data_IF_837950237687
#
_entry.id   IF_837950237687
#
_cell.length_a   1.000
_cell.length_b   1.000
_cell.length_c   1.000
_cell.angle_alpha   90.00
_cell.angle_beta   90.00
_cell.angle_gamma   90.00
#
_symmetry.space_group_name_H-M   'P 1'
#
loop_
_entity.id
_entity.type
_entity.pdbx_description
1 polymer ?
#
# COMPACT_ATOMS: atom_id res chain seq x y z
N UNK A 1 17.73 5.19 -11.97
CA UNK A 1 17.21 4.52 -11.20
C UNK A 1 18.21 5.30 -10.13
N UNK A 2 18.23 4.98 -8.72
CA UNK A 2 18.85 5.01 -7.84
C UNK A 2 19.94 4.03 -7.00
N UNK A 3 21.33 4.60 -6.36
CA UNK A 3 21.78 3.39 -6.15
C UNK A 3 21.22 2.60 -5.07
N UNK A 4 21.15 1.43 -5.35
CA UNK A 4 21.07 0.15 -4.09
C UNK A 4 22.11 -0.35 -3.50
N UNK A 5 21.74 -0.87 -2.44
CA UNK A 5 22.77 -1.92 -1.78
C UNK A 5 23.60 -2.91 -2.23
N UNK A 6 24.50 -3.30 -1.25
CA UNK A 6 24.95 -4.76 -1.85
C UNK A 6 23.88 -5.97 -1.09
N UNK A 7 22.91 -5.72 0.31
CA UNK A 7 22.21 -6.28 0.43
C UNK A 7 20.94 -5.57 1.29
N UNK A 8 20.07 -6.02 1.12
CA UNK A 8 18.81 -5.23 1.44
C UNK A 8 18.55 -5.24 3.21
N UNK A 9 18.21 -3.66 3.15
CA UNK A 9 18.07 -3.59 4.74
C UNK A 9 16.52 -4.12 5.19
N UNK A 10 16.40 -4.83 6.09
CA UNK A 10 15.03 -5.48 6.27
C UNK A 10 14.33 -5.51 7.80
N UNK A 11 15.39 -4.07 8.54
CA UNK A 11 14.52 -3.81 9.92
C UNK A 11 13.29 -2.90 8.93
N UNK A 12 12.35 -3.02 10.19
CA UNK A 12 10.83 -2.93 9.73
C UNK A 12 10.45 -1.88 11.15
N UNK A 13 10.08 -1.07 10.63
CA UNK A 13 9.29 0.06 12.06
C UNK A 13 7.68 -0.69 11.54
N UNK A 14 7.42 -0.77 12.65
CA UNK A 14 5.70 -1.10 13.12
C UNK A 14 5.11 0.19 14.10
N UNK A 15 4.30 0.34 13.64
CA UNK A 15 2.78 1.06 14.73
C UNK A 15 1.69 0.13 14.27
N UNK A 16 0.65 0.49 15.50
CA UNK A 16 -0.76 -0.58 15.72
C UNK A 16 -1.26 0.26 17.03
N UNK A 17 -2.41 0.61 16.50
CA UNK A 17 -3.76 0.85 17.70
C UNK A 17 -4.94 0.76 17.25
N UNK A 18 -5.80 1.15 17.84
CA UNK A 18 -7.57 1.67 18.02
C UNK A 18 -7.91 2.64 18.17
N UNK A 19 -8.89 2.62 17.85
CA UNK A 19 -9.91 4.15 18.04
C UNK A 19 -11.37 4.03 17.07
N UNK A 20 -12.66 4.96 17.45
CA UNK A 20 -13.40 4.73 16.33
C UNK A 20 -13.76 3.42 15.45
N UNK A 21 -13.89 2.37 16.72
CA UNK A 21 -14.13 1.00 15.86
C UNK A 21 -13.52 0.98 14.76
N UNK A 22 -12.04 1.29 15.08
CA UNK A 22 -11.01 0.46 13.91
C UNK A 22 -9.75 0.07 14.58
N UNK A 23 -9.61 -0.67 14.09
CA UNK A 23 -8.09 -1.14 14.11
C UNK A 23 -7.03 -0.71 13.07
N UNK A 24 -5.78 -0.50 13.51
CA UNK A 24 -4.93 0.12 12.21
C UNK A 24 -3.36 -0.80 12.58
N UNK A 25 -2.68 -1.58 11.49
CA UNK A 25 -1.23 -1.61 11.76
C UNK A 25 -1.07 -1.56 10.73
N UNK A 26 0.78 -0.81 10.98
CA UNK A 26 1.62 -0.12 10.08
C UNK A 26 2.93 -0.70 9.33
N UNK A 27 3.48 -1.33 8.88
CA UNK A 27 5.27 -1.10 8.83
C UNK A 27 5.52 -0.85 7.49
N UNK A 28 6.92 -0.67 7.65
CA UNK A 28 7.91 0.19 6.85
C UNK A 28 9.57 -0.16 6.85
N UNK A 29 9.72 -0.33 5.76
CA UNK A 29 11.51 -0.99 5.52
C UNK A 29 12.02 -0.20 4.29
N UNK A 30 12.97 -0.20 4.47
CA UNK A 30 13.84 0.51 3.75
C UNK A 30 14.17 -0.12 2.22
N UNK A 31 14.34 -1.60 2.68
CA UNK A 31 14.76 -2.21 1.28
C UNK A 31 16.40 -2.18 1.26
N UNK A 32 16.30 -2.24 -0.67
CA UNK A 32 17.45 -2.40 -1.22
C UNK A 32 18.10 -1.02 -1.47
N UNK A 33 17.11 0.21 -1.11
CA UNK A 33 17.09 1.76 -1.93
C UNK A 33 18.39 2.02 -0.45
N UNK A 34 19.08 3.41 -1.07
CA UNK A 34 20.18 3.61 0.24
C UNK A 34 19.52 4.46 1.17
N UNK A 35 18.65 5.02 0.62
CA UNK A 35 17.79 5.75 1.73
C UNK A 35 15.95 5.56 2.02
N UNK A 36 15.92 5.67 3.13
CA UNK A 36 14.41 5.23 3.27
C UNK A 36 14.03 6.72 3.42
N UNK A 37 12.95 7.37 2.40
CA UNK A 37 12.11 8.23 2.29
C UNK A 37 10.49 8.41 1.80
N UNK A 38 10.38 7.65 2.72
CA UNK A 38 8.41 6.62 3.06
C UNK A 38 8.43 7.17 3.89
N UNK A 39 7.05 8.17 4.79
CA UNK A 39 6.68 8.51 5.94
C UNK A 39 5.51 7.99 5.92
N UNK A 40 4.80 7.82 7.08
CA UNK A 40 3.14 7.51 7.11
C UNK A 40 2.02 8.64 8.55
N UNK A 41 1.19 8.73 8.13
CA UNK A 41 0.68 9.19 9.29
C UNK A 41 -0.62 8.36 9.57
N UNK A 42 -0.97 7.85 10.88
CA UNK A 42 -1.68 6.90 11.54
C UNK A 42 -2.94 7.81 13.01
N UNK A 43 -4.12 8.12 12.56
CA UNK A 43 -4.55 8.71 13.74
C UNK A 43 -5.96 8.42 13.60
N UNK A 44 -6.48 7.24 14.95
CA UNK A 44 -7.87 6.79 15.23
C UNK A 44 -8.93 7.89 15.46
N UNK A 45 -8.25 9.03 15.88
CA UNK A 45 -9.12 10.25 16.63
C UNK A 45 -8.13 11.19 16.35
N UNK A 46 -9.06 12.45 15.61
CA UNK A 46 -8.63 13.53 14.67
C UNK A 46 -9.06 14.63 16.10
N UNK A 47 -8.44 15.62 16.81
CA UNK A 47 -8.66 16.55 17.86
C UNK A 47 -9.45 17.19 17.60
N UNK A 48 -10.20 17.96 18.85
CA UNK A 48 -11.45 19.10 18.39
C UNK A 48 -12.58 18.23 18.54
N UNK A 49 -12.93 18.94 17.86
CA UNK A 49 -14.75 18.60 17.29
C UNK A 49 -14.67 17.13 16.15
N UNK A 50 -13.75 16.93 15.30
CA UNK A 50 -13.09 15.65 14.48
C UNK A 50 -13.12 14.71 15.18
N UNK A 51 -13.10 14.18 16.77
CA UNK A 51 -12.90 12.40 17.53
C UNK A 51 -13.06 11.74 17.11
N UNK A 52 -14.81 11.81 16.09
CA UNK A 52 -15.08 10.69 15.52
C UNK A 52 -14.52 10.75 13.66
N UNK A 53 -13.59 10.83 13.57
CA UNK A 53 -12.59 10.86 12.39
C UNK A 53 -11.54 10.31 12.49
N UNK A 54 -11.10 9.51 11.45
CA UNK A 54 -9.74 9.07 11.25
C UNK A 54 -8.92 9.31 10.46
N UNK A 55 -8.01 9.69 10.54
CA UNK A 55 -6.76 10.08 9.44
C UNK A 55 -5.89 8.94 9.26
N UNK A 56 -5.50 8.25 7.88
CA UNK A 56 -4.46 7.79 7.91
C UNK A 56 -4.01 7.94 6.48
N UNK A 57 -2.67 7.96 6.17
CA UNK A 57 -1.92 8.37 4.92
C UNK A 57 -0.29 7.68 4.73
N UNK A 58 0.52 7.64 3.59
CA UNK A 58 1.45 6.96 3.00
C UNK A 58 1.72 8.28 2.24
N UNK A 59 3.23 8.56 2.30
CA UNK A 59 3.94 9.38 1.51
C UNK A 59 5.31 8.92 0.97
N UNK A 60 5.54 8.78 -0.17
CA UNK A 60 6.34 8.11 -0.68
C UNK A 60 7.51 9.40 -1.33
N UNK A 61 8.69 9.23 -0.87
CA UNK A 61 9.51 10.94 -0.79
C UNK A 61 10.30 10.40 -1.82
N UNK A 62 10.64 11.47 -2.41
CA UNK A 62 12.03 10.95 -3.54
C UNK A 62 12.56 12.36 -3.45
N UNK A 63 14.12 12.30 -3.67
CA UNK A 63 15.19 13.05 -4.10
C UNK A 63 15.48 13.62 -2.48
N UNK A 64 14.87 12.89 -1.77
CA UNK A 64 14.80 13.19 0.52
C UNK A 64 13.71 12.70 0.94
N UNK A 65 13.87 12.81 2.10
CA UNK A 65 13.14 11.99 2.96
C UNK A 65 12.25 13.36 3.74
N UNK A 66 12.48 14.76 3.32
CA UNK A 66 11.92 15.87 3.94
C UNK A 66 10.82 15.99 4.13
N UNK A 67 9.96 15.99 2.41
CA UNK A 67 8.61 16.33 2.12
C UNK A 67 8.16 15.15 2.60
N UNK A 68 8.24 14.26 2.49
CA UNK A 68 7.58 13.02 3.41
C UNK A 68 7.32 12.73 5.03
N UNK A 69 8.08 13.06 5.25
CA UNK A 69 8.14 13.64 6.89
C UNK A 69 7.33 14.67 7.62
N UNK A 70 7.61 15.71 6.56
CA UNK A 70 6.95 16.99 6.86
C UNK A 70 5.36 17.16 6.38
N UNK A 71 4.88 15.79 5.40
CA UNK A 71 3.35 15.83 5.37
C UNK A 71 2.89 14.72 6.56
N UNK A 72 3.75 13.97 7.25
CA UNK A 72 3.48 12.78 7.95
C UNK A 72 3.07 14.04 9.09
N UNK A 73 3.68 15.01 9.57
CA UNK A 73 4.14 15.74 10.33
C UNK A 73 2.21 16.87 10.60
N UNK A 74 2.18 17.22 9.40
CA UNK A 74 1.43 18.68 9.17
C UNK A 74 0.56 18.26 7.88
N UNK A 75 0.26 17.44 7.42
CA UNK A 75 -0.76 17.21 6.65
C UNK A 75 -2.05 17.21 7.00
N UNK A 76 -2.31 16.02 8.32
CA UNK A 76 -3.86 16.38 9.06
C UNK A 76 -4.14 18.18 8.94
N UNK A 77 -3.33 18.79 9.86
CA UNK A 77 -3.66 20.17 10.23
C UNK A 77 -4.02 20.81 8.98
N UNK A 78 -2.69 21.00 8.27
CA UNK A 78 -2.73 21.77 6.88
C UNK A 78 -4.47 21.55 6.35
N UNK A 79 -5.31 20.42 6.26
CA UNK A 79 -6.50 20.08 5.32
C UNK A 79 -7.70 20.75 6.23
N UNK A 80 -7.26 20.54 7.49
CA UNK A 80 -8.15 21.29 8.62
C UNK A 80 -8.06 22.77 8.98
N UNK A 81 -7.18 23.57 8.41
CA UNK A 81 -6.85 25.12 8.87
C UNK A 81 -7.93 25.79 7.32
N UNK A 82 -8.21 25.15 6.80
CA UNK A 82 -9.31 26.12 5.36
C UNK A 82 -10.45 26.48 5.50
N UNK A 83 -11.37 25.13 4.95
CA UNK A 83 -12.79 25.12 5.50
C UNK A 83 -13.09 24.53 6.49
N UNK A 84 -12.93 23.33 6.88
CA UNK A 84 -12.97 22.55 7.88
C UNK A 84 -13.04 23.23 9.55
N UNK A 85 -11.81 23.82 9.68
CA UNK A 85 -11.56 24.69 10.75
C UNK A 85 -12.40 25.87 10.73
N UNK A 86 -13.05 26.36 9.72
CA UNK A 86 -14.12 28.34 9.62
C UNK A 86 -15.14 27.76 10.21
N UNK A 87 -15.88 26.85 9.84
CA UNK A 87 -17.06 26.72 10.24
C UNK A 87 -17.57 26.42 11.60
N UNK A 88 -17.41 27.40 12.18
CA UNK A 88 -17.67 27.86 13.86
C UNK A 88 -18.64 27.48 14.72
N UNK A 89 -19.91 26.64 13.51
CA UNK A 89 -21.44 26.63 14.45
C UNK A 89 -22.02 25.45 13.74
N UNK A 90 -21.69 24.56 12.80
CA UNK A 90 -22.07 23.32 12.41
C UNK A 90 -21.43 22.14 12.86
N UNK A 91 -22.00 21.22 13.66
CA UNK A 91 -21.73 20.00 13.86
C UNK A 91 -21.42 18.85 12.95
N UNK A 92 -21.65 19.43 11.92
CA UNK A 92 -21.44 18.67 10.78
C UNK A 92 -21.38 19.57 9.26
N UNK A 93 -20.00 18.83 8.52
CA UNK A 93 -19.54 19.48 7.56
C UNK A 93 -20.09 18.66 6.52
N UNK A 94 -20.71 19.62 5.21
CA UNK A 94 -21.20 18.83 4.43
C UNK A 94 -19.73 18.23 3.25
N UNK A 95 -20.05 16.80 2.37
CA UNK A 95 -18.70 16.62 1.76
C UNK A 95 -18.43 17.61 0.89
N UNK A 96 -18.79 18.77 0.51
CA UNK A 96 -18.42 19.76 -0.54
C UNK A 96 -17.67 20.56 0.56
N UNK A 97 -17.30 20.97 1.72
CA UNK A 97 -16.73 21.52 2.56
C UNK A 97 -15.90 20.89 2.95
N UNK A 98 -15.52 19.48 2.60
CA UNK A 98 -14.34 18.28 3.10
C UNK A 98 -13.79 18.36 2.11
N UNK A 99 -14.26 17.95 0.56
CA UNK A 99 -13.65 18.04 -0.56
C UNK A 99 -12.60 19.56 -0.47
N UNK A 100 -13.22 20.32 -0.63
CA UNK A 100 -12.58 21.89 -0.72
C UNK A 100 -11.41 21.77 0.21
N UNK A 101 -12.00 21.77 1.86
CA UNK A 101 -10.92 21.64 2.54
C UNK A 101 -9.13 20.70 2.27
N UNK A 102 -9.51 19.77 1.69
CA UNK A 102 -8.32 19.14 1.62
C UNK A 102 -8.30 19.52 0.26
N UNK A 103 -8.84 20.08 -0.87
CA UNK A 103 -7.83 20.47 -2.29
C UNK A 103 -7.09 21.62 -2.04
N UNK A 104 -8.01 22.77 -1.01
CA UNK A 104 -7.00 23.45 -0.61
C UNK A 104 -5.62 23.48 0.41
N UNK A 105 -5.56 22.32 1.27
CA UNK A 105 -4.67 22.06 1.73
C UNK A 105 -3.78 21.53 1.59
N UNK A 106 -4.17 20.56 0.27
CA UNK A 106 -2.71 19.80 -0.48
C UNK A 106 -1.87 21.43 -1.41
N UNK A 107 -3.40 21.97 -1.96
CA UNK A 107 -2.20 23.53 -2.57
C UNK A 107 -1.36 24.44 -1.80
N UNK A 108 -2.06 24.57 -0.52
CA UNK A 108 -1.27 25.24 0.41
C UNK A 108 -0.02 24.57 0.65
N UNK A 109 0.23 23.42 1.09
CA UNK A 109 1.33 22.48 1.31
C UNK A 109 2.33 23.11 0.36
N UNK A 110 1.89 23.36 -0.76
CA UNK A 110 2.66 23.24 -2.23
C UNK A 110 3.72 24.45 -2.33
N UNK A 111 3.04 25.43 -1.11
CA UNK A 111 3.72 26.92 -1.58
C UNK A 111 4.85 27.08 -0.80
N UNK A 112 5.58 26.16 0.04
CA UNK A 112 6.97 25.62 0.51
C UNK A 112 7.61 24.91 -0.52
N UNK A 113 8.87 25.52 -1.08
CA UNK A 113 9.55 25.23 -1.88
C UNK A 113 10.77 24.18 -1.18
N UNK A 114 10.73 23.61 -1.32
CA UNK A 114 12.09 22.23 -1.27
C UNK A 114 12.30 21.65 -2.57
N UNK A 115 13.89 20.96 -2.45
CA UNK A 115 14.46 20.19 -3.52
C UNK A 115 13.91 19.16 -3.72
N UNK A 116 13.37 18.29 -2.54
CA UNK A 116 12.47 16.94 -2.60
C UNK A 116 11.41 16.74 -3.17
N UNK A 117 10.39 15.70 -3.22
CA UNK A 117 8.88 15.94 -3.38
C UNK A 117 8.52 14.80 -2.64
N UNK A 118 7.36 14.26 -2.29
CA UNK A 118 6.71 13.42 -2.03
C UNK A 118 5.50 13.11 -2.96
N UNK A 119 4.86 11.87 -3.00
CA UNK A 119 2.94 11.27 -3.35
C UNK A 119 2.39 11.28 -2.23
N UNK A 120 1.31 11.44 -2.21
CA UNK A 120 0.45 11.06 -0.71
C UNK A 120 -0.73 10.31 -1.27
N UNK A 121 -0.90 9.42 -0.70
CA UNK A 121 -2.33 8.43 -0.38
C UNK A 121 -2.69 8.91 0.93
N UNK A 122 -4.31 9.29 1.02
CA UNK A 122 -4.80 9.10 2.38
C UNK A 122 -6.08 8.85 2.30
N UNK A 123 -6.32 8.56 3.21
CA UNK A 123 -7.85 8.20 4.01
C UNK A 123 -8.34 8.90 4.74
N UNK A 124 -9.39 9.53 4.69
CA UNK A 124 -10.04 10.44 5.99
C UNK A 124 -11.39 9.28 6.41
N UNK A 125 -11.48 9.18 7.43
CA UNK A 125 -12.76 8.52 7.83
C UNK A 125 -13.76 8.93 8.46
N UNK A 126 -14.85 9.52 8.43
CA UNK A 126 -15.97 9.65 8.46
C UNK A 126 -16.95 8.72 9.64
N UNK A 127 -17.71 9.16 10.30
CA UNK A 127 -19.04 8.17 10.51
C UNK A 127 -20.02 7.56 9.23
N UNK A 128 -19.82 8.27 8.22
CA UNK A 128 -20.64 7.85 7.25
C UNK A 128 -19.98 8.10 6.04
N UNK A 129 -18.73 8.77 5.75
CA UNK A 129 -17.80 8.20 4.64
C UNK A 129 -16.65 8.10 4.93
N UNK A 130 -16.05 8.00 3.47
CA UNK A 130 -14.49 6.99 3.44
C UNK A 130 -14.03 8.35 2.31
N UNK A 131 -13.33 9.07 2.38
CA UNK A 131 -12.83 10.12 1.55
C UNK A 131 -11.07 9.65 1.10
N UNK A 132 -11.16 8.98 -0.38
CA UNK A 132 -10.47 8.47 -0.61
C UNK A 132 -9.47 9.83 -1.35
N UNK A 133 -8.05 9.90 -1.00
CA UNK A 133 -7.37 11.15 -1.16
C UNK A 133 -5.64 10.68 -2.14
N UNK A 134 -5.44 10.93 -3.30
CA UNK A 134 -4.41 10.52 -3.91
C UNK A 134 -3.96 11.49 -4.69
N UNK A 135 -2.58 11.46 -4.66
CA UNK A 135 -2.02 12.40 -5.27
C UNK A 135 -0.26 11.69 -5.66
N UNK A 136 -0.42 11.42 -6.56
CA UNK A 136 0.73 10.38 -7.09
C UNK A 136 0.49 9.09 -7.33
N UNK A 137 1.34 8.07 -7.26
CA UNK A 137 0.85 6.63 -7.89
C UNK A 137 1.73 5.69 -6.41
N UNK A 138 1.61 6.00 -4.73
CA UNK A 138 0.79 5.42 -4.05
C UNK A 138 -0.51 4.77 -4.46
N UNK A 139 -0.89 4.31 -3.63
CA UNK A 139 -2.67 3.81 -3.88
C UNK A 139 -3.18 2.90 -3.01
N UNK A 140 -4.34 3.37 -2.20
CA UNK A 140 -5.21 2.83 -1.18
C UNK A 140 -6.27 2.04 -1.95
N UNK A 141 -6.71 1.58 -1.27
CA UNK A 141 -7.67 -0.14 -1.49
C UNK A 141 -8.33 -0.36 -0.33
N UNK A 142 -10.29 -0.33 -1.07
CA UNK A 142 -11.08 -0.67 -0.02
C UNK A 142 -11.31 -2.45 -0.38
N UNK A 143 -11.30 -3.12 0.96
CA UNK A 143 -11.85 -4.53 0.74
C UNK A 143 -13.19 -4.14 1.23
N UNK A 144 -14.68 -4.56 0.61
CA UNK A 144 -15.60 -5.05 0.72
C UNK A 144 -15.93 -6.28 0.29
N UNK A 145 -16.87 -7.18 1.43
CA UNK A 145 -17.30 -8.41 1.58
C UNK A 145 -16.26 -9.33 0.68
N UNK A 146 -14.97 -9.39 1.08
CA UNK A 146 -13.78 -9.93 0.27
C UNK A 146 -13.07 -9.42 -0.80
N UNK A 147 -13.65 -8.67 -1.34
CA UNK A 147 -13.39 -8.41 -2.66
C UNK A 147 -12.98 -6.79 -2.89
N UNK A 148 -12.20 -6.81 -3.76
CA UNK A 148 -11.35 -5.35 -3.73
C UNK A 148 -12.60 -4.13 -4.65
N UNK A 149 -13.55 -3.75 -3.44
CA UNK A 149 -14.76 -2.83 -3.71
C UNK A 149 -14.50 -1.57 -4.39
N UNK A 150 -12.76 -0.88 -3.95
CA UNK A 150 -12.63 0.31 -4.63
C UNK A 150 -11.00 0.57 -4.55
N UNK A 151 -10.59 1.20 -5.42
CA UNK A 151 -8.72 1.15 -5.24
C UNK A 151 -8.68 2.80 -6.19
N UNK A 152 -7.92 3.41 -5.71
CA UNK A 152 -7.20 4.95 -5.85
C UNK A 152 -6.59 5.08 -7.57
N UNK A 153 -6.80 5.39 -8.39
CA UNK A 153 -6.31 5.55 -9.74
C UNK A 153 -4.28 6.23 -9.70
N UNK A 154 -3.80 5.31 -10.03
CA UNK A 154 -2.43 6.09 -9.79
C UNK A 154 -2.07 7.38 -11.42
N UNK A 155 -1.41 7.88 -10.66
CA UNK A 155 -0.76 9.12 -11.68
C UNK A 155 0.24 8.84 -12.16
N UNK A 156 0.01 8.33 -12.75
CA UNK A 156 1.59 8.02 -14.17
C UNK A 156 1.23 8.83 -15.01
N UNK A 157 2.78 9.53 -16.04
CA UNK A 157 2.56 10.46 -16.95
C UNK A 157 2.16 9.58 -18.35
N UNK A 158 2.01 8.39 -18.19
CA UNK A 158 1.12 7.93 -19.97
C UNK A 158 -0.30 7.61 -19.59
N UNK A 159 -0.78 8.11 -18.17
CA UNK A 159 -2.12 8.67 -18.00
C UNK A 159 -2.63 9.03 -18.97
N UNK A 160 -4.28 8.95 -19.68
CA UNK A 160 -4.60 9.87 -20.66
C UNK A 160 -4.51 11.11 -20.03
N UNK A 161 -4.88 11.81 -19.07
CA UNK A 161 -5.50 12.65 -18.78
C UNK A 161 -4.25 13.55 -18.25
N UNK A 162 -3.00 12.75 -17.24
CA UNK A 162 -1.91 13.29 -17.29
C UNK A 162 -0.86 13.48 -18.44
N UNK A 163 -1.24 12.61 -19.27
CA UNK A 163 -0.18 13.13 -20.76
C UNK A 163 -0.70 14.42 -21.29
N UNK A 164 -2.22 14.37 -21.34
CA UNK A 164 -2.83 15.44 -21.57
C UNK A 164 -2.41 16.93 -21.42
N UNK A 165 -2.07 16.95 -19.68
CA UNK A 165 -1.89 18.25 -19.39
C UNK A 165 -0.22 18.45 -19.12
N UNK A 166 0.65 17.34 -19.13
CA UNK A 166 1.95 17.63 -19.80
C UNK A 166 2.43 18.23 -20.77
N UNK A 167 1.34 17.80 -22.17
CA UNK A 167 1.64 17.75 -23.90
C UNK A 167 0.59 19.34 -23.77
N UNK A 168 -0.30 20.07 -22.72
CA UNK A 168 -0.70 21.34 -22.87
C UNK A 168 0.34 22.16 -22.06
N UNK A 169 1.31 21.64 -21.04
CA UNK A 169 2.27 22.85 -20.51
C UNK A 169 3.48 22.65 -21.15
N UNK A 170 3.62 22.00 -22.43
CA UNK A 170 4.78 21.96 -23.57
C UNK A 170 5.80 20.75 -23.14
N UNK A 171 5.35 19.99 -22.14
CA UNK A 171 6.36 18.75 -21.82
C UNK A 171 6.45 17.63 -22.98
N UNK A 172 7.02 16.36 -22.85
CA UNK A 172 6.42 15.54 -23.40
C UNK A 172 6.57 14.56 -22.50
N UNK A 173 5.83 12.87 -22.94
CA UNK A 173 6.14 11.33 -21.80
C UNK A 173 7.04 10.76 -22.48
N UNK A 174 8.34 10.64 -22.40
CA UNK A 174 8.74 9.80 -23.04
C UNK A 174 9.60 8.08 -22.02
N UNK A 175 8.88 6.91 -22.64
CA UNK A 175 9.13 5.58 -21.41
C UNK A 175 8.37 6.60 -20.21
N UNK A 176 7.23 6.87 -20.08
CA UNK A 176 6.61 6.54 -18.94
C UNK A 176 6.86 7.83 -17.88
N UNK A 177 7.88 8.60 -18.18
CA UNK A 177 8.81 9.72 -17.85
C UNK A 177 8.01 11.27 -18.10
N UNK A 178 7.81 11.85 -17.57
CA UNK A 178 8.25 13.30 -18.05
C UNK A 178 8.88 13.77 -18.48
N UNK A 179 9.39 14.76 -19.33
CA UNK A 179 10.95 14.68 -20.23
C UNK A 179 11.74 13.85 -19.99
N UNK A 180 11.04 12.46 -20.14
CA UNK A 180 12.28 11.48 -19.61
C UNK A 180 12.74 11.31 -18.49
N UNK A 181 12.63 12.04 -17.38
CA UNK A 181 13.22 11.53 -16.10
C UNK A 181 12.04 11.59 -14.76
N UNK A 182 11.08 12.46 -15.17
CA UNK A 182 9.90 12.04 -14.20
C UNK A 182 9.03 10.55 -13.47
N UNK A 183 9.11 9.53 -13.23
CA UNK A 183 8.53 8.62 -13.50
C UNK A 183 6.56 9.10 -12.32
N UNK A 184 6.06 10.08 -12.14
CA UNK A 184 5.20 10.25 -11.62
C UNK A 184 4.81 11.85 -12.13
N UNK A 185 3.34 11.86 -12.54
CA UNK A 185 2.68 13.08 -12.87
C UNK A 185 2.25 14.01 -11.89
N UNK A 186 1.65 13.95 -11.13
CA UNK A 186 1.27 14.56 -9.19
C UNK A 186 2.33 14.24 -8.79
N UNK A 187 2.41 15.04 -7.63
CA UNK A 187 3.48 15.17 -6.73
C UNK A 187 2.91 16.23 -5.27
N UNK A 188 2.14 15.69 -4.03
CA UNK A 188 1.56 16.93 -2.78
C UNK A 188 2.62 17.69 -2.67
N UNK A 189 3.94 17.72 -3.21
CA UNK A 189 5.31 18.94 -2.68
C UNK A 189 6.23 18.39 -3.42
N UNK A 190 6.91 19.80 -4.32
CA UNK A 190 8.59 19.44 -4.73
C UNK A 190 8.89 20.97 -5.39
N UNK A 191 9.97 21.62 -4.65
CA UNK A 191 10.72 22.13 -5.30
C UNK A 191 11.73 21.32 -6.66
N UNK A 192 12.05 20.24 -6.10
CA UNK A 192 13.07 19.34 -7.63
C UNK A 192 12.31 19.40 -8.44
N UNK A 193 10.87 19.71 -8.90
CA UNK A 193 10.51 19.77 -10.09
C UNK A 193 9.59 21.45 -10.54
N UNK A 194 10.40 22.25 -9.73
CA UNK A 194 10.11 24.19 -10.25
C UNK A 194 10.64 23.93 -11.50
N UNK A 195 11.47 23.54 -12.14
CA UNK A 195 11.28 23.23 -13.33
C UNK A 195 10.30 23.21 -14.42
N UNK A 196 9.29 22.13 -13.78
CA UNK A 196 8.17 21.60 -14.84
C UNK A 196 6.70 22.81 -13.62
N UNK A 197 6.75 23.19 -12.70
CA UNK A 197 6.17 23.99 -12.08
C UNK A 197 6.12 25.45 -12.67
N UNK A 198 7.51 26.03 -13.73
CA UNK A 198 7.66 27.31 -14.04
C UNK A 198 7.01 27.95 -15.59
N UNK A 199 5.77 26.98 -15.97
CA UNK A 199 5.52 26.79 -17.32
C UNK A 199 4.73 28.70 -17.35
N UNK A 200 4.74 29.64 -17.63
CA UNK A 200 4.31 31.15 -17.79
C UNK A 200 3.08 31.01 -18.14
N UNK A 201 1.88 31.28 -18.03
CA UNK A 201 0.30 31.38 -17.77
C UNK A 201 -0.46 30.43 -17.57
N UNK A 202 0.47 29.52 -17.22
CA UNK A 202 -0.66 27.99 -16.42
C UNK A 202 -0.64 28.40 -15.09
N UNK A 203 -2.13 27.62 -14.64
CA UNK A 203 -2.17 28.15 -12.97
C UNK A 203 -1.77 26.77 -12.75
N UNK A 204 -1.16 26.89 -11.21
CA UNK A 204 -0.49 25.76 -10.48
C UNK A 204 -1.38 24.34 -10.79
N UNK A 205 -2.31 23.79 -11.21
CA UNK A 205 -2.71 22.62 -11.58
C UNK A 205 -2.44 22.34 -13.00
N UNK A 206 -2.26 23.38 -13.77
CA UNK A 206 -1.94 23.20 -15.47
C UNK A 206 -0.41 23.10 -15.69
N UNK A 207 0.67 23.07 -14.42
CA UNK A 207 2.02 22.73 -14.40
C UNK A 207 2.01 21.37 -15.21
N UNK A 208 3.32 21.03 -15.42
CA UNK A 208 4.03 19.78 -16.09
C UNK A 208 3.68 18.44 -14.74
N UNK A 209 3.75 19.13 -13.86
CA UNK A 209 3.56 18.26 -12.71
C UNK A 209 2.23 18.91 -11.70
N UNK A 210 1.13 18.32 -11.26
CA UNK A 210 0.50 19.33 -10.64
C UNK A 210 0.42 18.57 -8.81
N UNK A 211 -0.15 19.40 -7.95
CA UNK A 211 -0.61 19.21 -6.82
C UNK A 211 -1.89 19.00 -6.06
N UNK A 212 -2.82 19.11 -7.12
CA UNK A 212 -4.11 19.08 -7.26
C UNK A 212 -4.58 17.14 -6.79
N UNK A 213 -4.93 17.00 -5.76
CA UNK A 213 -5.30 15.58 -5.46
C UNK A 213 -6.40 15.08 -6.14
N UNK A 214 -6.79 13.78 -6.05
CA UNK A 214 -8.13 13.22 -7.09
C UNK A 214 -8.89 12.65 -5.67
N UNK A 215 -9.91 13.28 -5.25
CA UNK A 215 -10.59 12.89 -4.23
C UNK A 215 -12.21 12.29 -4.60
N UNK A 216 -11.88 10.92 -3.88
CA UNK A 216 -13.19 9.78 -4.40
C UNK A 216 -13.84 9.80 -2.85
N UNK A 217 -15.12 10.09 -2.73
CA UNK A 217 -15.89 9.65 -1.72
C UNK A 217 -16.89 8.41 -1.51
N UNK A 218 -16.93 7.73 -1.00
CA UNK A 218 -17.67 6.24 -0.38
C UNK A 218 -18.85 6.64 0.59
N UNK A 219 -19.50 6.27 0.57
CA UNK A 219 -20.66 5.94 1.56
C UNK A 219 -20.07 4.27 2.70
N UNK A 220 -20.06 4.45 3.63
CA UNK A 220 -19.49 3.46 4.49
C UNK A 220 -20.94 2.56 4.61
N UNK A 221 -20.60 1.33 4.38
CA UNK A 221 -21.29 0.48 4.63
C UNK A 221 -21.13 -0.65 5.53
N UNK A 222 -20.86 0.11 6.74
CA UNK A 222 -20.71 -0.30 8.10
C UNK A 222 -20.50 -2.07 8.60
N UNK A 223 -21.69 -3.01 7.44
CA UNK A 223 -21.68 -4.15 7.98
C UNK A 223 -20.85 -5.12 6.95
N UNK A 224 -20.18 -4.41 5.96
CA UNK A 224 -20.00 -4.71 4.32
C UNK A 224 -17.88 -4.44 4.26
N UNK A 225 -17.65 -3.28 4.79
CA UNK A 225 -16.52 -2.28 4.67
C UNK A 225 -15.94 -3.50 5.75
N UNK A 226 -14.31 -3.74 5.09
CA UNK A 226 -13.68 -4.89 6.19
C UNK A 226 -12.08 -4.24 6.33
N UNK A 227 -11.48 -3.82 4.89
CA UNK A 227 -10.06 -3.60 5.17
C UNK A 227 -9.92 -2.06 4.24
N UNK A 228 -9.10 -1.25 4.89
CA UNK A 228 -8.34 -0.36 4.09
C UNK A 228 -6.98 -0.36 3.88
N UNK A 229 -6.46 -0.70 2.26
CA UNK A 229 -5.39 -0.75 2.62
C UNK A 229 -4.41 0.50 2.07
N UNK A 230 -3.17 1.22 2.32
CA UNK A 230 -3.10 2.21 1.69
C UNK A 230 -0.94 1.78 1.49
N UNK A 231 -0.36 2.17 0.56
CA UNK A 231 0.95 1.87 0.30
C UNK A 231 1.43 2.37 -0.86
N UNK A 232 2.84 2.39 -0.87
CA UNK A 232 3.34 3.16 -1.91
C UNK A 232 4.13 2.02 -2.79
N UNK A 233 4.38 2.52 -4.29
CA UNK A 233 4.55 1.77 -4.94
C UNK A 233 5.75 0.58 -5.01
N UNK A 234 6.58 0.59 -4.42
CA UNK A 234 7.40 -0.41 -3.71
C UNK A 234 6.63 -1.90 -3.32
N UNK A 235 4.89 -1.74 -3.28
CA UNK A 235 4.10 -2.89 -2.52
C UNK A 235 2.98 -3.09 -4.09
N UNK A 236 3.12 -2.04 -4.84
CA UNK A 236 1.95 -2.15 -5.74
C UNK A 236 2.63 -2.96 -7.38
N UNK A 237 4.33 -2.76 -7.34
CA UNK A 237 4.74 -2.92 -8.54
C UNK A 237 5.17 -4.32 -8.64
N UNK A 238 4.64 -5.29 -7.37
CA UNK A 238 4.98 -6.46 -7.48
C UNK A 238 3.90 -6.80 -6.86
N UNK A 239 2.69 -6.60 -6.10
CA UNK A 239 1.54 -6.80 -6.43
C UNK A 239 0.32 -6.28 -6.90
N UNK A 240 -1.04 -7.13 -7.61
CA UNK A 240 -2.13 -6.70 -7.70
C UNK A 240 -3.21 -6.55 -6.83
N UNK A 241 -3.84 -5.63 -7.10
CA UNK A 241 -4.84 -5.25 -5.87
C UNK A 241 -5.63 -6.37 -5.44
N UNK A 242 -5.94 -7.31 -6.48
CA UNK A 242 -6.49 -8.87 -6.13
C UNK A 242 -5.54 -9.31 -5.79
N UNK A 243 -4.25 -9.77 -5.59
CA UNK A 243 -3.53 -10.58 -5.08
C UNK A 243 -3.33 -10.01 -3.40
N UNK A 244 -3.40 -8.70 -3.63
CA UNK A 244 -3.24 -8.29 -1.74
C UNK A 244 -4.48 -8.27 -1.02
N UNK A 245 -5.61 -8.12 -1.62
CA UNK A 245 -6.69 -8.56 -0.91
C UNK A 245 -7.11 -9.98 -0.84
N UNK A 246 -6.55 -10.96 -1.28
CA UNK A 246 -6.44 -12.29 -0.86
C UNK A 246 -5.66 -12.24 0.02
N UNK A 247 -3.93 -12.15 -0.40
CA UNK A 247 -3.17 -12.28 0.80
C UNK A 247 -3.32 -11.65 2.39
N UNK A 248 -3.90 -10.51 2.04
CA UNK A 248 -4.60 -9.72 3.56
C UNK A 248 -5.66 -10.42 4.45
N UNK A 249 -5.98 -11.06 3.74
CA UNK A 249 -7.77 -11.38 3.70
C UNK A 249 -7.48 -12.86 4.62
N UNK A 250 -6.33 -13.61 3.94
CA UNK A 250 -6.01 -14.91 4.66
C UNK A 250 -5.08 -14.97 5.69
N UNK A 251 -4.09 -13.87 5.40
CA UNK A 251 -3.13 -13.73 6.79
C UNK A 251 -3.60 -13.44 7.84
N UNK A 252 -5.02 -11.99 7.64
CA UNK A 252 -5.94 -11.91 8.73
C UNK A 252 -6.48 -13.08 9.50
N UNK A 253 -6.52 -13.86 8.84
CA UNK A 253 -7.28 -15.22 9.73
C UNK A 253 -6.92 -16.29 10.34
N UNK A 254 -5.03 -16.17 10.32
CA UNK A 254 -4.22 -16.78 10.51
C UNK A 254 -3.27 -16.11 12.01
N UNK A 255 -3.47 -14.94 11.94
CA UNK A 255 -2.65 -13.58 12.32
C UNK A 255 -3.31 -12.28 12.98
N UNK A 256 -3.60 -12.12 13.96
CA UNK A 256 -4.53 -11.07 14.93
C UNK A 256 -4.04 -9.74 14.96
N UNK A 257 -2.71 -9.35 15.27
CA UNK A 257 -1.78 -8.57 14.76
C UNK A 257 -1.77 -7.89 13.59
N UNK A 258 -2.27 -6.42 13.58
CA UNK A 258 -2.07 -6.29 11.89
C UNK A 258 -1.32 -5.72 11.77
N UNK A 259 0.19 -5.26 12.35
CA UNK A 259 1.29 -5.08 12.22
C UNK A 259 2.29 -6.37 11.47
N UNK A 260 1.96 -7.27 12.41
CA UNK A 260 2.60 -8.36 11.42
C UNK A 260 1.85 -9.10 10.26
N UNK A 261 0.25 -8.91 9.63
CA UNK A 261 0.27 -8.57 8.69
C UNK A 261 0.78 -7.79 7.52
N UNK A 262 1.05 -6.41 8.10
CA UNK A 262 1.73 -6.05 6.88
C UNK A 262 3.61 -6.16 7.34
N UNK A 263 4.21 -6.70 7.97
CA UNK A 263 5.38 -7.33 8.02
C UNK A 263 5.72 -8.45 7.02
N UNK A 264 4.49 -9.06 6.73
CA UNK A 264 4.24 -10.48 6.03
C UNK A 264 4.07 -10.06 4.52
N UNK A 265 3.26 -8.70 4.53
CA UNK A 265 3.42 -8.47 3.04
C UNK A 265 4.57 -7.63 2.21
N UNK A 266 4.80 -7.22 3.35
CA UNK A 266 6.43 -6.05 3.25
C UNK A 266 7.58 -7.58 2.69
N UNK A 267 7.78 -8.41 3.51
CA UNK A 267 8.58 -9.30 3.00
C UNK A 267 8.33 -10.64 1.85
N UNK A 268 6.92 -10.63 1.48
CA UNK A 268 6.65 -10.96 0.47
C UNK A 268 7.13 -10.22 -0.85
N UNK A 269 6.43 -8.95 -1.01
CA UNK A 269 7.19 -8.27 -2.01
C UNK A 269 8.60 -7.71 -2.00
N UNK A 270 9.76 -8.08 -1.01
CA UNK A 270 10.84 -8.26 -0.75
C UNK A 270 11.02 -9.03 -1.59
N UNK A 271 10.78 -10.48 -1.42
CA UNK A 271 10.50 -11.73 -2.00
C UNK A 271 10.38 -12.08 -3.56
N UNK A 272 9.38 -11.13 -4.06
CA UNK A 272 8.62 -11.03 -5.17
C UNK A 272 9.82 -9.98 -6.04
N UNK A 273 10.43 -9.45 -5.32
CA UNK A 273 11.77 -8.57 -6.61
C UNK A 273 11.46 -6.74 -5.99
N UNK A 274 10.59 -6.69 -5.06
CA UNK A 274 10.96 -5.21 -4.61
C UNK A 274 12.17 -4.79 -4.50
N UNK A 275 12.63 -3.78 -4.89
CA UNK A 275 13.81 -3.06 -5.12
C UNK A 275 13.74 -1.82 -4.30
N UNK A 276 12.48 -1.33 -3.87
CA UNK A 276 12.28 0.09 -3.24
C UNK A 276 11.85 0.00 -1.75
N UNK A 277 11.62 1.31 -1.54
CA UNK A 277 11.28 2.01 0.21
C UNK A 277 10.24 0.82 0.04
N UNK A 278 9.41 0.12 1.20
CA UNK A 278 7.74 -0.01 1.23
C UNK A 278 7.67 0.19 2.35
N UNK A 279 6.34 0.89 2.00
CA UNK A 279 5.44 1.50 3.70
C UNK A 279 3.98 1.00 3.17
N UNK A 280 3.17 0.43 4.27
CA UNK A 280 2.15 -0.47 4.00
C UNK A 280 1.15 0.07 5.29
N UNK A 281 -0.19 0.33 5.03
CA UNK A 281 -0.82 0.89 6.51
C UNK A 281 -2.34 0.04 6.28
N UNK A 282 -2.83 -0.84 7.24
CA UNK A 282 -4.15 -1.87 7.23
C UNK A 282 -5.03 -1.34 8.17
N UNK A 283 -6.07 -0.62 7.03
CA UNK A 283 -7.27 -0.31 8.19
C UNK A 283 -8.29 -1.15 8.74
N UNK A 284 -8.56 -2.27 9.99
CA UNK A 284 -9.52 -3.04 9.67
C UNK A 284 -10.63 -2.18 10.14
N UNK A 285 -11.78 -2.61 9.70
CA UNK A 285 -13.26 -2.30 10.56
C UNK A 285 -13.76 -3.45 11.06
N UNK A 286 -15.16 -3.02 12.13
CA UNK A 286 -15.81 -4.08 12.50
C UNK A 286 -15.89 -5.46 11.85
N UNK A 287 -16.46 -5.31 10.41
CA UNK A 287 -16.52 -6.90 9.70
C UNK A 287 -15.29 -7.54 9.12
N UNK A 288 -13.61 -6.78 9.40
CA UNK A 288 -12.54 -7.58 9.06
C UNK A 288 -12.42 -8.76 9.19
N UNK A 289 -12.12 -9.91 9.04
CA UNK A 289 -11.92 -11.35 9.17
C UNK A 289 -11.28 -11.30 10.09
N UNK A 290 -11.51 -12.12 11.01
CA UNK A 290 -11.03 -12.81 12.33
C UNK A 290 -10.37 -13.90 12.33
N UNK A 291 -9.67 -14.05 13.58
CA UNK A 291 -8.73 -15.01 13.36
C UNK A 291 -9.36 -16.61 13.57
N UNK A 292 -9.17 -17.40 12.71
CA UNK A 292 -9.58 -19.13 12.54
C UNK A 292 -9.09 -19.54 13.24
N UNK A 293 -9.23 -20.32 14.57
CA UNK A 293 -8.54 -21.52 15.29
C UNK A 293 -8.06 -22.65 14.55
N UNK A 294 -8.65 -23.22 13.63
CA UNK A 294 -8.30 -24.15 12.93
C UNK A 294 -6.83 -23.77 11.57
N UNK A 295 -7.36 -22.25 11.07
CA UNK A 295 -6.36 -21.60 10.07
C UNK A 295 -4.98 -21.46 11.01
N UNK A 296 -5.35 -20.68 12.08
CA UNK A 296 -4.13 -20.43 12.47
C UNK A 296 -3.20 -21.65 13.50
N UNK A 297 -3.88 -22.67 13.48
CA UNK A 297 -3.52 -24.01 14.15
C UNK A 297 -2.34 -24.87 12.86
N UNK A 298 -3.09 -24.60 11.98
CA UNK A 298 -2.80 -25.29 10.37
C UNK A 298 -1.60 -24.43 9.86
N UNK A 299 -1.44 -22.87 9.93
CA UNK A 299 -0.19 -22.06 9.79
C UNK A 299 0.74 -22.32 10.70
N UNK A 300 0.84 -22.70 12.35
CA UNK A 300 1.79 -23.45 12.83
C UNK A 300 2.36 -24.51 13.00
N UNK A 301 1.51 -25.28 12.32
CA UNK A 301 1.76 -27.10 11.98
C UNK A 301 3.09 -26.53 10.21
N UNK A 302 2.42 -25.96 9.71
CA UNK A 302 2.72 -25.96 8.25
C UNK A 302 4.26 -25.01 8.27
N UNK A 303 4.48 -23.90 9.47
CA UNK A 303 5.86 -23.97 9.96
C UNK A 303 6.86 -24.46 10.49
N UNK A 304 5.99 -25.26 11.15
CA UNK A 304 6.63 -26.49 11.80
C UNK A 304 7.26 -27.41 11.34
N UNK A 305 6.53 -27.78 10.14
CA UNK A 305 7.41 -28.61 9.18
C UNK A 305 8.48 -28.25 8.00
N UNK A 306 8.49 -26.56 7.74
CA UNK A 306 9.59 -26.32 6.81
C UNK A 306 10.65 -25.75 7.72
N UNK A 307 10.46 -25.76 9.40
CA UNK A 307 11.96 -25.40 9.95
C UNK A 307 12.21 -26.72 10.02
N UNK A 308 11.32 -27.87 10.58
CA UNK A 308 11.86 -29.43 10.56
C UNK A 308 12.55 -29.74 9.01
N UNK A 309 12.02 -29.50 7.70
CA UNK A 309 12.43 -29.85 6.12
C UNK A 309 13.60 -29.08 5.90
N UNK A 310 13.91 -28.22 6.58
CA UNK A 310 15.29 -26.79 6.36
C UNK A 310 16.40 -27.29 7.47
N UNK A 311 16.16 -27.55 8.21
CA UNK A 311 17.39 -28.52 9.77
C UNK A 311 17.33 -29.48 9.15
N UNK A 312 16.57 -30.43 8.59
CA UNK A 312 16.91 -31.50 8.27
C UNK A 312 17.90 -31.78 6.73
N UNK A 313 17.55 -30.94 6.05
CA UNK A 313 18.52 -30.58 4.56
C UNK A 313 19.97 -30.18 5.02
N UNK A 314 19.86 -29.16 6.03
CA UNK A 314 21.19 -28.22 6.45
C UNK A 314 22.06 -29.25 7.31
N UNK A 315 21.80 -30.61 7.63
CA UNK A 315 22.53 -31.74 7.93
C UNK A 315 23.38 -33.04 7.52
N UNK A 316 22.91 -33.16 6.14
CA UNK A 316 23.40 -34.51 5.34
C UNK A 316 24.40 -34.29 4.87
N UNK A 317 24.75 -35.26 3.79
CA UNK A 317 26.44 -35.24 3.30
C UNK A 317 26.37 -34.69 1.98
N UNK A 318 25.06 -34.32 1.21
CA UNK A 318 24.86 -33.76 0.13
C UNK A 318 24.96 -32.56 0.09
N UNK A 319 25.73 -31.71 1.26
CA UNK A 319 26.25 -30.60 1.27
C UNK A 319 26.86 -29.71 0.05
N UNK A 320 27.90 -31.08 -0.67
CA UNK A 320 28.85 -30.48 -1.81
C UNK A 320 28.04 -30.63 -2.97
N UNK A 321 26.87 -31.24 -3.42
CA UNK A 321 26.23 -31.21 -4.52
C UNK A 321 24.98 -30.17 -4.88
N UNK A 322 24.58 -29.22 -3.12
CA UNK A 322 23.38 -28.71 -3.38
C UNK A 322 23.76 -27.13 -3.11
N UNK A 323 25.06 -26.53 -3.04
CA UNK A 323 25.38 -25.44 -3.14
C UNK A 323 25.63 -24.66 -4.31
N UNK A 324 25.53 -25.19 -5.39
CA UNK A 324 25.58 -25.00 -6.75
C UNK A 324 24.64 -24.80 -7.68
N UNK A 325 23.42 -24.76 -7.61
CA UNK A 325 22.06 -25.07 -8.27
C UNK A 325 20.86 -24.08 -7.74
N UNK A 326 21.08 -24.32 -6.21
CA UNK A 326 19.18 -23.91 -5.60
C UNK A 326 19.72 -23.28 -4.21
N UNK A 327 20.10 -21.78 -4.72
CA UNK A 327 19.38 -20.80 -4.11
C UNK A 327 18.53 -19.71 -4.40
N UNK A 328 17.56 -19.46 -3.84
CA UNK A 328 16.24 -18.55 -3.65
C UNK A 328 15.23 -18.97 -4.73
N UNK A 329 15.13 -19.88 -5.24
CA UNK A 329 13.86 -20.58 -6.17
C UNK A 329 12.59 -21.29 -5.18
N UNK A 330 12.95 -21.90 -4.21
CA UNK A 330 12.06 -23.33 -3.24
C UNK A 330 11.33 -22.18 -2.78
N UNK A 331 11.41 -21.36 -1.66
CA UNK A 331 11.02 -20.43 -0.57
C UNK A 331 9.89 -19.78 -1.72
N UNK A 332 10.04 -18.87 -2.90
CA UNK A 332 8.82 -18.47 -3.24
C UNK A 332 7.40 -19.36 -3.99
N UNK A 333 7.93 -20.61 -4.61
CA UNK A 333 7.03 -21.49 -4.48
C UNK A 333 6.03 -22.38 -3.51
N UNK A 334 6.66 -22.42 -2.41
CA UNK A 334 5.80 -22.54 -1.08
C UNK A 334 4.72 -21.61 -0.35
N UNK A 335 5.29 -20.27 -0.60
CA UNK A 335 4.62 -19.37 -0.06
C UNK A 335 3.17 -19.20 -1.19
N UNK A 336 3.27 -19.53 -2.26
CA UNK A 336 2.24 -19.28 -3.50
C UNK A 336 1.28 -21.24 -3.41
N UNK A 337 2.15 -21.99 -2.72
CA UNK A 337 1.56 -23.31 -2.21
C UNK A 337 0.74 -23.15 -1.46
N UNK A 338 0.85 -21.85 -0.18
CA UNK A 338 -0.24 -21.85 0.87
C UNK A 338 -1.54 -21.52 0.64
N UNK A 339 -1.10 -20.40 -0.57
CA UNK A 339 -2.60 -19.63 -1.07
C UNK A 339 -2.97 -20.43 -2.27
N UNK A 340 -2.63 -21.38 -3.12
CA UNK A 340 -2.78 -22.19 -3.52
C UNK A 340 -3.69 -23.20 -3.46
N UNK A 341 -3.63 -23.98 -2.24
CA UNK A 341 -3.82 -25.12 -2.00
C UNK A 341 -4.98 -24.87 -0.34
N UNK A 342 -5.53 -23.90 -0.22
CA UNK A 342 -6.22 -23.02 0.49
C UNK A 342 -8.13 -23.34 -0.37
N UNK A 343 -7.46 -22.66 -1.99
CA UNK A 343 -8.73 -22.34 -2.48
C UNK A 343 -8.88 -23.90 -3.49
N UNK A 344 -8.38 -24.99 -3.13
CA UNK A 344 -8.41 -25.43 -3.89
C UNK A 344 -9.17 -26.81 -3.25
N UNK A 345 -8.69 -27.09 -2.32
CA UNK A 345 -9.08 -27.58 -1.40
C UNK A 345 -10.99 -27.42 -0.67
N UNK A 346 -11.83 -27.37 -1.12
CA UNK A 346 -13.52 -26.49 -1.03
C UNK A 346 -13.96 -27.43 -2.24
N UNK A 347 -13.17 -28.11 -3.04
CA UNK A 347 -14.31 -29.07 -3.98
C UNK A 347 -13.74 -30.49 -3.69
N UNK A 348 -14.37 -31.45 -3.28
CA UNK A 348 -14.67 -32.93 -2.97
C UNK A 348 -13.87 -33.27 -2.35
N UNK A 349 -13.88 -33.97 -1.39
CA UNK A 349 -13.56 -35.36 -0.58
C UNK A 349 -14.23 -36.33 -1.46
N UNK A 350 -13.98 -37.04 -2.20
CA UNK A 350 -14.10 -38.66 -2.49
C UNK A 350 -13.39 -39.71 -1.18
N UNK A 351 -14.33 -40.43 -1.04
CA UNK A 351 -13.78 -41.56 0.07
C UNK A 351 -13.73 -42.41 -0.17
N UNK A 352 -13.31 -42.87 -1.21
CA UNK A 352 -13.11 -44.41 -1.48
C UNK A 352 -11.68 -44.89 -1.87
N UNK A 353 -11.02 -44.30 -2.35
CA UNK A 353 -9.50 -44.29 -2.56
C UNK A 353 -8.42 -43.77 -2.37
N UNK A 354 -7.31 -43.79 -1.15
CA UNK A 354 -5.96 -43.18 -0.79
C UNK A 354 -5.10 -42.59 -2.12
N UNK A 355 -5.60 -42.18 -2.88
CA UNK A 355 -4.96 -41.38 -4.52
C UNK A 355 -5.49 -40.11 -4.29
N UNK A 356 -4.30 -39.09 -4.73
CA UNK A 356 -4.37 -37.89 -5.39
C UNK A 356 -4.65 -38.23 -6.58
N UNK A 357 -5.81 -37.06 -7.22
CA UNK A 357 -5.95 -37.45 -8.77
C UNK A 357 -6.06 -35.60 -8.97
N UNK A 358 -5.00 -35.15 -9.84
CA UNK A 358 -5.50 -33.73 -10.37
C UNK A 358 -6.06 -33.98 -11.59
N UNK A 359 -7.29 -33.27 -12.01
CA UNK A 359 -8.40 -33.65 -13.12
C UNK A 359 -7.72 -32.25 -14.53
N UNK A 360 -7.01 -31.37 -13.58
CA UNK A 360 -6.50 -30.46 -14.85
C UNK A 360 -5.15 -30.65 -15.37
N UNK A 361 -4.58 -31.63 -15.57
CA UNK A 361 -3.44 -31.41 -15.99
C UNK A 361 -2.72 -33.35 -15.85
N UNK A 362 -3.57 -33.86 -16.83
CA UNK A 362 -2.80 -35.46 -17.70
C UNK A 362 -1.63 -35.80 -17.69
N UNK A 363 -0.32 -34.91 -17.72
CA UNK A 363 0.70 -35.40 -17.88
C UNK A 363 1.97 -35.09 -16.83
N UNK A 364 2.16 -35.30 -15.55
CA UNK A 364 2.49 -35.07 -14.86
C UNK A 364 2.74 -36.65 -14.03
N UNK A 365 3.77 -37.63 -14.39
CA UNK A 365 4.16 -38.63 -13.66
C UNK A 365 3.82 -38.99 -12.23
N UNK A 366 3.65 -39.72 -11.84
CA UNK A 366 3.67 -40.33 -10.26
C UNK A 366 5.11 -40.10 -9.66
N UNK A 367 5.17 -39.09 -9.10
CA UNK A 367 6.22 -39.74 -7.86
C UNK A 367 6.06 -40.47 -6.55
N UNK A 368 6.55 -41.82 -6.76
CA UNK A 368 6.34 -42.63 -5.33
C UNK A 368 6.96 -42.41 -4.12
#
# INVERSE_FOLDING_TARGET
MGALLDTPRTEKFNESGEGNNLRYGLSSMQGWRVSMEDAHCAITQLPGNLKDWSFFAVFDGHAGALISERLSATCVTQLFNYEIGKSSNSQMYTITEVRQGIREGFLALDEDLHKSGSTAVCVLITPNHIFFVNCGDSRAMLIRDGEVGFATTDHKPAHPTEKERIQNAGGSVIVQRVNGSLAVSRFALSLGDYSYKTVRGLGPTQQLISPEPEITVIDRQKDRDQLIVLACDGVWDVMSNEDLCQVVGERMRCVDDLSRVCDEVIDYCLYRGSSDNMSIVLVAFEPAPKVDAELQASDKRLEQTIEQMTNGACRGPAFFSFCFVFTFSLVLQFVCVCVRVCSILTTSIDHQTDQWRCESCPGLGVCS
#
